data_IF_562814438547
#
_entry.id   IF_562814438547
#
_cell.length_a   1.000
_cell.length_b   1.000
_cell.length_c   1.000
_cell.angle_alpha   90.00
_cell.angle_beta   90.00
_cell.angle_gamma   90.00
#
_symmetry.space_group_name_H-M   'P 1'
#
loop_
_entity.id
_entity.type
_entity.pdbx_description
1 polymer ?
#
# COMPACT_ATOMS: atom_id res chain seq x y z
N UNK A 1 -27.65 0.57 -11.62
CA UNK A 1 -26.45 0.29 -11.78
C UNK A 1 -26.25 1.89 -12.97
N UNK A 2 -27.10 1.21 -13.99
CA UNK A 2 -27.01 2.10 -14.95
C UNK A 2 -27.05 3.86 -14.92
N UNK A 3 -28.24 4.28 -14.01
CA UNK A 3 -28.72 5.53 -13.58
C UNK A 3 -27.61 6.26 -12.68
N UNK A 4 -26.74 5.09 -11.59
CA UNK A 4 -25.90 5.69 -11.35
C UNK A 4 -24.58 6.31 -12.17
N UNK A 5 -24.25 5.29 -12.94
CA UNK A 5 -23.16 5.72 -13.96
C UNK A 5 -23.30 6.57 -15.08
N UNK A 6 -25.21 7.19 -15.21
CA UNK A 6 -25.18 8.20 -16.25
C UNK A 6 -25.06 9.37 -15.18
N UNK A 7 -25.87 9.31 -13.85
CA UNK A 7 -25.84 10.62 -13.16
C UNK A 7 -23.72 11.18 -12.64
N UNK A 8 -23.38 10.20 -12.65
CA UNK A 8 -21.71 10.42 -12.68
C UNK A 8 -20.68 10.75 -13.90
N UNK A 9 -21.49 10.16 -15.12
CA UNK A 9 -21.25 11.10 -16.34
C UNK A 9 -21.39 12.32 -16.28
N UNK A 10 -22.62 12.70 -15.95
CA UNK A 10 -22.74 13.66 -15.98
C UNK A 10 -22.12 14.98 -14.83
N UNK A 11 -21.94 14.57 -13.60
CA UNK A 11 -21.66 15.10 -12.77
C UNK A 11 -19.94 15.21 -13.20
N UNK A 12 -19.41 14.50 -13.75
CA UNK A 12 -17.76 14.00 -14.03
C UNK A 12 -17.80 15.70 -15.12
N UNK A 13 -18.62 15.70 -16.22
CA UNK A 13 -18.37 16.75 -17.49
C UNK A 13 -19.30 18.06 -17.17
N UNK A 14 -20.01 18.13 -15.88
CA UNK A 14 -19.77 19.46 -15.27
C UNK A 14 -18.83 19.71 -14.91
N UNK A 15 -17.85 18.91 -14.21
CA UNK A 15 -16.72 19.48 -13.37
C UNK A 15 -15.38 19.89 -14.28
N UNK A 16 -15.61 18.90 -15.27
CA UNK A 16 -14.81 19.20 -16.25
C UNK A 16 -15.06 20.21 -17.47
N UNK A 17 -16.14 20.80 -17.21
CA UNK A 17 -16.41 22.19 -18.22
C UNK A 17 -15.96 23.05 -17.40
N UNK A 18 -15.36 23.68 -16.19
CA UNK A 18 -14.44 24.23 -15.53
C UNK A 18 -12.85 23.74 -15.20
N UNK A 19 -12.56 22.71 -15.56
CA UNK A 19 -11.01 22.34 -16.10
C UNK A 19 -10.06 23.67 -16.16
N UNK A 20 -8.88 23.86 -15.88
CA UNK A 20 -7.97 24.76 -15.58
C UNK A 20 -6.93 24.71 -15.75
N UNK A 21 -5.49 24.79 -16.15
CA UNK A 21 -4.23 23.52 -16.51
C UNK A 21 -3.78 23.93 -14.84
N UNK A 22 -4.01 24.39 -14.05
CA UNK A 22 -3.92 25.24 -12.79
C UNK A 22 -4.32 24.10 -11.54
N UNK A 23 -5.42 24.00 -11.89
CA UNK A 23 -6.08 22.98 -11.02
C UNK A 23 -6.16 21.58 -11.72
N UNK A 24 -6.26 21.11 -12.76
CA UNK A 24 -5.26 19.99 -13.23
C UNK A 24 -3.98 19.66 -12.71
N UNK A 25 -3.20 20.35 -12.80
CA UNK A 25 -1.97 20.34 -11.81
C UNK A 25 -1.90 19.83 -10.33
N UNK A 26 -2.57 20.77 -9.85
CA UNK A 26 -3.11 20.62 -8.35
C UNK A 26 -3.44 19.24 -7.93
N UNK A 27 -4.65 18.83 -8.84
CA UNK A 27 -4.87 17.53 -8.57
C UNK A 27 -4.55 16.24 -8.98
N UNK A 28 -3.48 16.37 -9.85
CA UNK A 28 -2.49 15.11 -10.36
C UNK A 28 -1.09 15.34 -9.63
N UNK A 29 -1.29 16.09 -8.83
CA UNK A 29 0.24 16.33 -7.79
C UNK A 29 -0.42 15.80 -6.78
N UNK A 30 -1.60 16.36 -5.64
CA UNK A 30 -2.68 15.99 -4.79
C UNK A 30 -2.99 14.15 -4.92
N UNK A 31 -2.74 13.52 -6.09
CA UNK A 31 -3.35 12.12 -6.47
C UNK A 31 -2.48 11.13 -6.49
N UNK A 32 -0.94 11.82 -6.64
CA UNK A 32 0.54 11.23 -6.20
C UNK A 32 0.62 11.16 -4.38
N UNK A 33 -0.18 11.62 -4.09
CA UNK A 33 -0.36 11.55 -2.58
C UNK A 33 -0.71 10.00 -2.21
N UNK A 34 -1.77 9.70 -3.25
CA UNK A 34 -2.88 8.40 -3.06
C UNK A 34 -1.78 7.34 -3.82
N UNK A 35 -0.70 7.06 -4.48
CA UNK A 35 -0.44 6.31 -5.44
C UNK A 35 1.19 6.00 -5.02
N UNK A 36 1.92 7.01 -4.79
CA UNK A 36 3.13 7.04 -4.60
C UNK A 36 4.06 7.49 -3.07
N UNK A 37 2.99 8.04 -2.71
CA UNK A 37 4.06 8.29 -1.13
C UNK A 37 3.66 7.08 -0.11
N UNK A 38 3.45 5.90 -0.25
CA UNK A 38 3.92 4.77 0.30
C UNK A 38 4.73 4.04 0.57
N UNK A 39 5.05 4.37 -0.48
CA UNK A 39 6.87 3.93 -1.21
C UNK A 39 8.25 4.77 -0.08
N UNK A 40 7.50 5.65 0.81
CA UNK A 40 8.54 6.70 1.52
C UNK A 40 7.95 6.54 2.92
N UNK A 41 6.70 6.45 2.82
CA UNK A 41 5.91 6.94 4.07
C UNK A 41 6.09 5.64 5.28
N UNK A 42 5.76 4.49 4.47
CA UNK A 42 6.20 3.34 5.29
C UNK A 42 7.47 2.99 5.94
N UNK A 43 8.48 2.71 4.21
CA UNK A 43 9.85 2.79 4.89
C UNK A 43 10.62 3.83 6.37
N UNK A 44 9.74 4.89 6.31
CA UNK A 44 9.63 6.18 7.31
C UNK A 44 9.55 5.49 8.80
N UNK A 45 8.55 4.91 8.55
CA UNK A 45 8.13 4.72 9.55
C UNK A 45 8.58 3.37 10.57
N UNK A 46 8.86 2.40 9.64
CA UNK A 46 9.39 1.38 9.58
C UNK A 46 10.67 1.49 10.30
N UNK A 47 11.71 2.10 9.54
CA UNK A 47 13.47 2.53 9.94
C UNK A 47 13.28 3.65 10.69
N UNK A 48 12.69 4.27 11.05
CA UNK A 48 12.96 5.68 11.71
C UNK A 48 11.71 5.58 13.16
N UNK A 49 10.42 5.53 12.67
CA UNK A 49 9.82 6.42 14.04
C UNK A 49 9.00 4.61 15.02
N UNK A 50 8.77 3.73 14.27
CA UNK A 50 8.15 2.61 15.05
C UNK A 50 7.64 1.18 13.97
N UNK A 51 8.91 0.57 14.50
CA UNK A 51 8.85 -1.15 13.63
C UNK A 51 7.63 -1.66 13.65
N UNK A 52 7.39 -1.81 14.66
CA UNK A 52 5.92 -2.80 14.83
C UNK A 52 4.67 -1.77 14.09
N UNK A 53 4.70 -0.63 14.58
CA UNK A 53 3.48 0.30 13.76
C UNK A 53 3.82 0.12 12.29
N UNK A 54 4.66 0.45 11.75
CA UNK A 54 5.34 0.28 10.42
C UNK A 54 4.88 -0.76 9.43
N UNK A 55 5.12 -2.14 10.65
CA UNK A 55 5.48 -3.38 10.17
C UNK A 55 3.62 -3.56 9.60
N UNK A 56 3.11 -3.32 10.75
CA UNK A 56 1.32 -3.90 10.65
C UNK A 56 1.07 -2.89 9.71
N UNK A 57 1.22 -1.75 9.43
CA UNK A 57 0.57 -1.15 8.04
C UNK A 57 0.76 -1.08 6.88
N UNK A 58 2.04 -2.30 6.77
CA UNK A 58 2.73 -2.91 5.57
C UNK A 58 1.59 -3.83 5.58
N UNK A 59 1.63 -4.58 6.28
CA UNK A 59 1.11 -5.78 6.16
C UNK A 59 -0.58 -5.21 5.84
N UNK A 60 -1.47 -4.41 6.49
CA UNK A 60 -3.04 -4.34 6.16
C UNK A 60 -2.96 -3.45 4.55
N UNK A 61 -1.74 -2.39 4.35
CA UNK A 61 -1.93 -1.99 2.83
C UNK A 61 -2.03 -2.81 2.21
N UNK A 62 -1.38 -4.55 2.42
CA UNK A 62 -0.54 -5.21 1.44
C UNK A 62 -2.75 -6.13 1.31
N UNK A 63 -2.91 -6.54 2.35
CA UNK A 63 -4.28 -7.15 2.75
C UNK A 63 -5.06 -6.41 1.97
N UNK A 64 -4.96 -5.15 2.03
CA UNK A 64 -6.14 -3.99 1.37
C UNK A 64 -5.98 -4.13 0.01
N UNK A 65 -5.19 -4.28 -0.13
CA UNK A 65 -4.39 -4.05 -2.11
C UNK A 65 -5.07 -5.37 -3.05
N UNK A 66 -4.71 -6.28 -1.72
CA UNK A 66 -5.67 -8.25 -2.42
C UNK A 66 -6.60 -7.58 -2.88
N UNK A 67 -7.50 -7.32 -1.68
CA UNK A 67 -8.92 -7.10 -1.63
C UNK A 67 -9.19 -6.35 -2.84
N UNK A 68 -8.93 -5.03 -2.85
CA UNK A 68 -9.07 -4.28 -3.92
C UNK A 68 -9.46 -4.85 -5.41
N UNK A 69 -7.85 -5.32 -5.66
CA UNK A 69 -8.10 -6.09 -6.72
C UNK A 69 -9.09 -6.97 -6.96
N UNK A 70 -9.24 -7.56 -5.79
CA UNK A 70 -10.10 -8.57 -5.97
C UNK A 70 -11.52 -8.62 -6.38
N UNK A 71 -11.94 -7.46 -5.90
CA UNK A 71 -13.10 -6.61 -5.87
C UNK A 71 -13.59 -6.30 -7.67
N UNK A 72 -12.19 -5.72 -7.82
CA UNK A 72 -12.49 -5.01 -8.99
C UNK A 72 -12.55 -5.78 -10.04
N UNK A 73 -12.02 -6.99 -10.28
CA UNK A 73 -12.01 -7.98 -11.39
C UNK A 73 -13.79 -8.88 -11.04
N UNK A 74 -14.11 -8.73 -9.60
CA UNK A 74 -15.20 -9.10 -9.57
C UNK A 74 -16.83 -8.36 -10.19
N UNK A 75 -16.55 -7.21 -9.74
CA UNK A 75 -17.57 -6.34 -10.43
C UNK A 75 -17.01 -6.15 -11.69
N UNK A 76 -15.84 -5.45 -12.31
CA UNK A 76 -15.50 -5.66 -13.80
C UNK A 76 -16.39 -4.40 -14.33
N UNK A 77 -16.45 -3.12 -13.21
CA UNK A 77 -16.59 -1.75 -13.80
C UNK A 77 -15.66 -1.36 -14.74
N UNK A 78 -16.71 -0.82 -15.96
CA UNK A 78 -15.86 0.30 -17.07
C UNK A 78 -15.59 1.46 -15.83
N UNK A 79 -14.81 1.99 -16.42
CA UNK A 79 -14.17 3.70 -15.77
C UNK A 79 -14.93 4.61 -17.02
N UNK A 80 -15.15 6.16 -16.22
CA UNK A 80 -16.21 6.88 -16.93
C UNK A 80 -15.70 7.36 -18.31
N UNK A 81 -14.76 7.29 -18.79
CA UNK A 81 -13.68 7.50 -20.04
C UNK A 81 -14.33 6.48 -21.20
N UNK A 82 -14.61 4.94 -20.28
CA UNK A 82 -15.01 3.84 -21.25
C UNK A 82 -16.13 4.10 -21.91
N UNK A 83 -16.84 4.39 -20.97
CA UNK A 83 -18.18 4.92 -21.38
C UNK A 83 -18.83 6.19 -22.59
N UNK A 84 -17.78 7.24 -21.74
CA UNK A 84 -17.78 8.89 -22.89
C UNK A 84 -16.65 9.37 -23.02
N UNK A 85 -16.40 9.31 -24.34
CA UNK A 85 -15.05 9.67 -25.01
C UNK A 85 -14.61 11.10 -24.61
N UNK A 86 -15.88 12.33 -23.81
CA UNK A 86 -15.36 13.11 -23.84
C UNK A 86 -14.70 13.14 -22.26
N UNK A 87 -14.95 12.88 -21.33
CA UNK A 87 -14.14 12.94 -20.16
C UNK A 87 -12.91 11.92 -20.31
N UNK A 88 -11.70 13.26 -20.02
CA UNK A 88 -10.54 13.23 -20.10
C UNK A 88 -9.33 13.98 -19.83
N UNK A 89 -8.22 14.63 -20.16
CA UNK A 89 -7.66 13.40 -20.89
C UNK A 89 -6.94 12.38 -20.08
N UNK A 90 -7.06 12.23 -18.94
CA UNK A 90 -6.29 11.69 -17.75
C UNK A 90 -6.77 9.83 -18.21
N UNK A 91 -6.28 8.95 -17.95
CA UNK A 91 -6.57 7.53 -18.33
C UNK A 91 -5.44 7.04 -17.25
N UNK A 92 -6.09 5.72 -16.68
CA UNK A 92 -6.13 4.53 -15.59
C UNK A 92 -6.00 3.14 -15.78
N UNK A 93 -5.58 2.16 -15.75
CA UNK A 93 -5.29 1.05 -16.57
C UNK A 93 -6.43 -0.06 -15.15
N UNK A 94 -7.05 -0.77 -15.53
CA UNK A 94 -7.95 -1.94 -14.91
C UNK A 94 -9.24 -0.95 -14.19
N UNK A 95 -9.96 -1.83 -13.79
CA UNK A 95 -11.25 -1.85 -13.45
C UNK A 95 -11.56 -0.45 -13.24
N UNK A 96 -12.81 0.28 -12.62
CA UNK A 96 -13.30 1.63 -11.72
C UNK A 96 -13.66 1.13 -10.25
N UNK A 97 -14.66 0.49 -9.98
CA UNK A 97 -14.93 0.15 -8.62
C UNK A 97 -14.22 -1.08 -7.73
N UNK A 98 -13.76 -0.88 -6.59
CA UNK A 98 -13.87 0.11 -5.46
C UNK A 98 -12.42 1.35 -6.07
N UNK A 99 -12.23 2.53 -5.97
CA UNK A 99 -11.13 3.24 -6.58
C UNK A 99 -10.21 2.64 -5.24
N UNK A 100 -8.93 2.68 -5.55
CA UNK A 100 -7.90 1.71 -5.34
C UNK A 100 -7.41 3.12 -4.12
N UNK A 101 -6.93 4.58 -5.47
CA UNK A 101 -6.57 5.74 -4.67
C UNK A 101 -7.33 6.24 -3.05
N UNK A 102 -8.40 6.31 -3.21
CA UNK A 102 -9.32 6.57 -2.29
C UNK A 102 -9.50 5.49 -1.02
N UNK A 103 -9.56 4.00 -1.36
CA UNK A 103 -9.13 3.19 -0.76
C UNK A 103 -7.90 3.08 0.72
N UNK A 104 -6.82 2.99 -0.35
CA UNK A 104 -5.46 3.14 0.09
C UNK A 104 -5.24 4.32 1.23
N UNK A 105 -5.65 5.36 0.90
CA UNK A 105 -5.13 6.31 1.04
C UNK A 105 -5.75 6.72 2.60
N UNK A 106 -7.39 6.30 2.31
CA UNK A 106 -8.02 5.80 4.20
C UNK A 106 -7.30 5.23 4.59
N UNK A 107 -6.66 3.87 4.42
CA UNK A 107 -5.81 3.07 5.30
C UNK A 107 -5.01 3.61 5.60
N UNK A 108 -4.52 4.72 4.72
CA UNK A 108 -2.96 4.78 5.37
C UNK A 108 -2.91 5.73 6.43
N UNK A 109 -3.73 6.84 5.95
CA UNK A 109 -3.72 7.98 6.37
C UNK A 109 -4.91 7.97 7.69
N UNK A 110 -5.47 7.37 7.87
CA UNK A 110 -6.22 6.60 8.97
C UNK A 110 -5.70 6.20 10.25
N UNK A 111 -5.03 5.13 9.78
CA UNK A 111 -4.29 4.45 10.56
C UNK A 111 -3.45 5.32 11.36
N UNK A 112 -2.51 6.07 10.68
CA UNK A 112 -1.55 7.23 10.99
C UNK A 112 -2.11 7.70 11.62
N UNK A 113 -3.47 8.57 11.81
CA UNK A 113 -4.08 9.29 12.44
C UNK A 113 -4.54 8.82 13.73
N UNK A 114 -5.08 7.54 13.87
CA UNK A 114 -5.25 6.51 14.82
C UNK A 114 -3.88 6.41 15.72
N UNK A 115 -3.15 6.12 15.45
CA UNK A 115 -2.06 6.26 15.68
C UNK A 115 -1.60 7.19 16.58
N UNK A 116 -1.14 8.33 16.16
CA UNK A 116 -0.81 9.24 16.25
C UNK A 116 -1.64 10.03 17.33
N UNK A 117 -3.17 9.94 17.43
CA UNK A 117 -3.77 10.45 18.54
C UNK A 117 -4.30 12.10 18.23
N UNK A 118 -3.92 12.43 17.49
CA UNK A 118 -3.94 14.06 17.46
C UNK A 118 -5.06 14.56 16.51
N UNK A 119 -5.87 15.36 17.40
CA UNK A 119 -7.20 15.89 16.05
C UNK A 119 -6.63 16.32 15.07
N UNK A 120 -5.79 17.60 15.66
CA UNK A 120 -4.96 18.25 13.97
C UNK A 120 -4.59 17.41 13.55
N UNK A 121 -3.85 16.56 13.31
CA UNK A 121 -3.14 15.64 12.32
C UNK A 121 -4.57 14.90 11.92
N UNK A 122 -5.39 14.35 12.57
CA UNK A 122 -6.67 13.62 12.17
C UNK A 122 -7.56 14.99 11.11
N UNK A 123 -7.84 15.80 11.43
CA UNK A 123 -8.14 16.71 10.81
C UNK A 123 -7.87 16.58 9.55
N UNK A 124 -6.43 17.10 9.40
CA UNK A 124 -5.65 17.15 7.98
C UNK A 124 -5.56 15.38 7.03
N UNK A 125 -5.15 14.61 7.95
CA UNK A 125 -5.84 13.35 7.66
C UNK A 125 -6.63 12.86 6.68
N UNK A 126 -8.11 13.45 7.62
CA UNK A 126 -9.32 13.36 6.75
C UNK A 126 -9.61 14.72 5.53
N UNK A 127 -8.55 15.65 5.53
CA UNK A 127 -8.72 16.61 4.49
C UNK A 127 -8.09 15.57 3.10
N UNK A 128 -6.76 15.50 3.38
CA UNK A 128 -5.84 14.55 2.29
C UNK A 128 -6.61 13.14 1.95
N UNK A 129 -7.60 12.35 2.45
CA UNK A 129 -8.50 11.11 2.06
C UNK A 129 -9.85 11.93 1.34
N UNK A 130 -10.42 13.03 1.74
CA UNK A 130 -11.18 13.66 0.87
C UNK A 130 -10.88 14.27 -0.49
N UNK A 131 -9.62 15.03 -0.45
CA UNK A 131 -8.91 15.59 -1.66
C UNK A 131 -8.53 14.52 -2.33
N UNK A 132 -7.90 13.54 -2.22
CA UNK A 132 -7.29 12.22 -2.76
C UNK A 132 -8.47 11.49 -3.52
N UNK A 133 -9.88 11.69 -2.70
CA UNK A 133 -10.89 10.95 -3.61
C UNK A 133 -11.52 11.91 -4.44
N UNK A 134 -11.38 12.92 -4.21
CA UNK A 134 -12.10 14.47 -5.37
C UNK A 134 -11.42 14.47 -6.48
N UNK A 135 -10.05 13.96 -6.66
CA UNK A 135 -9.01 14.13 -7.38
C UNK A 135 -9.30 13.21 -8.36
N UNK A 136 -9.53 11.99 -8.10
CA UNK A 136 -9.94 10.53 -8.93
C UNK A 136 -11.56 11.00 -10.01
N UNK A 137 -12.27 11.49 -9.14
CA UNK A 137 -13.93 12.32 -10.09
C UNK A 137 -13.33 13.51 -10.71
N UNK A 138 -12.68 14.61 -10.31
CA UNK A 138 -11.96 15.53 -11.24
C UNK A 138 -11.13 15.23 -12.75
N UNK A 139 -9.89 14.26 -12.19
CA UNK A 139 -10.02 13.54 -13.68
C UNK A 139 -10.42 12.83 -14.21
N UNK A 140 -12.02 12.51 -13.97
CA UNK A 140 -12.67 11.51 -14.47
C UNK A 140 -11.98 10.26 -14.84
N UNK A 141 -11.43 9.68 -14.17
CA UNK A 141 -10.98 8.01 -14.11
C UNK A 141 -11.76 7.14 -12.91
N UNK A 142 -12.85 7.56 -12.27
CA UNK A 142 -13.03 6.90 -11.11
C UNK A 142 -14.66 7.45 -11.13
N UNK A 143 -15.72 7.12 -11.21
CA UNK A 143 -17.00 7.24 -11.28
C UNK A 143 -16.84 8.19 -9.05
N UNK A 144 -17.94 8.14 -9.14
CA UNK A 144 -17.93 8.93 -7.34
C UNK A 144 -18.57 7.48 -6.43
N UNK A 145 -19.20 6.93 -7.39
CA UNK A 145 -19.68 5.54 -6.99
C UNK A 145 -18.20 4.52 -6.05
N UNK A 146 -17.34 4.77 -7.32
CA UNK A 146 -16.15 4.51 -7.36
C UNK A 146 -15.41 4.73 -5.47
N UNK A 147 -15.55 5.99 -5.52
CA UNK A 147 -14.65 6.57 -4.70
C UNK A 147 -15.38 5.96 -2.75
N UNK A 148 -16.49 6.10 -3.21
CA UNK A 148 -17.70 5.94 -1.98
C UNK A 148 -17.43 4.68 -1.62
N UNK A 149 -17.30 3.56 -2.61
CA UNK A 149 -16.89 2.05 -2.44
C UNK A 149 -15.62 1.85 -2.05
N UNK A 150 -14.99 2.61 -2.22
CA UNK A 150 -13.10 2.72 -1.89
C UNK A 150 -13.13 3.13 -0.36
N UNK A 151 -14.00 4.02 -0.15
CA UNK A 151 -13.91 4.92 1.36
C UNK A 151 -14.82 3.41 2.31
N UNK A 152 -16.08 3.29 2.00
CA UNK A 152 -16.65 2.32 2.68
C UNK A 152 -15.74 0.80 2.96
N UNK A 153 -14.83 0.01 1.93
CA UNK A 153 -14.17 -0.78 2.23
C UNK A 153 -12.73 -0.47 2.98
N UNK A 154 -12.37 0.76 3.01
CA UNK A 154 -11.50 1.32 3.56
C UNK A 154 -11.55 1.40 5.18
N UNK A 155 -13.02 1.73 5.31
CA UNK A 155 -13.67 1.67 6.36
C UNK A 155 -13.16 0.53 7.56
N UNK A 156 -13.95 -0.43 6.48
CA UNK A 156 -14.54 -1.69 7.22
C UNK A 156 -12.84 -2.39 7.38
N UNK A 157 -11.59 -2.00 6.78
CA UNK A 157 -10.65 -2.67 6.93
C UNK A 157 -10.14 -2.08 8.46
N UNK A 158 -10.25 -0.13 8.63
CA UNK A 158 -10.07 0.61 9.76
C UNK A 158 -10.18 -0.66 11.13
N UNK A 159 -11.77 -1.09 10.82
CA UNK A 159 -12.68 -1.41 11.86
C UNK A 159 -11.83 -2.80 12.30
N UNK A 160 -11.41 -3.45 11.15
CA UNK A 160 -10.86 -4.89 11.84
C UNK A 160 -9.45 -5.03 11.66
N UNK A 161 -8.82 -3.61 11.02
CA UNK A 161 -7.08 -3.51 11.94
C UNK A 161 -7.16 -3.12 13.64
N UNK A 162 -7.85 -2.25 14.04
CA UNK A 162 -8.19 -1.45 15.33
C UNK A 162 -8.28 -2.90 16.13
N UNK A 163 -9.27 -3.85 15.58
CA UNK A 163 -10.09 -4.48 16.52
C UNK A 163 -9.17 -5.43 16.72
N UNK A 164 -7.91 -6.09 15.63
CA UNK A 164 -8.17 -7.61 15.75
C UNK A 164 -6.13 -7.50 15.57
N UNK A 165 -5.51 -6.40 14.72
CA UNK A 165 -4.60 -6.52 14.33
C UNK A 165 -3.30 -6.57 15.19
N UNK A 166 -3.63 -6.17 16.41
CA UNK A 166 -2.59 -6.08 17.82
C UNK A 166 -2.93 -7.96 17.92
N UNK A 167 -4.30 -8.22 18.21
CA UNK A 167 -4.27 -9.28 18.78
C UNK A 167 -3.40 -10.44 18.05
N UNK A 168 -3.93 -10.25 16.89
CA UNK A 168 -3.42 -11.69 15.60
C UNK A 168 -2.01 -11.22 15.73
N UNK A 169 -0.88 -10.19 15.73
CA UNK A 169 0.30 -10.43 16.42
C UNK A 169 0.93 -10.68 17.28
N UNK A 170 0.34 -10.06 18.37
CA UNK A 170 0.43 -10.75 19.49
C UNK A 170 0.68 -12.39 19.50
N UNK A 171 -0.49 -12.91 19.17
CA UNK A 171 -1.09 -14.56 18.47
C UNK A 171 0.25 -14.95 18.18
N UNK A 172 0.84 -14.49 16.62
CA UNK A 172 1.58 -14.90 15.55
C UNK A 172 3.46 -14.67 16.39
N UNK A 173 3.28 -13.81 16.98
CA UNK A 173 5.17 -13.92 18.23
C UNK A 173 4.88 -15.16 18.89
N UNK A 174 3.63 -15.10 19.90
CA UNK A 174 4.32 -16.58 20.37
C UNK A 174 4.78 -17.71 19.97
N UNK A 175 4.08 -17.97 18.37
CA UNK A 175 3.92 -19.30 17.23
C UNK A 175 5.81 -19.37 17.16
N UNK A 176 5.98 -20.76 17.17
CA UNK A 176 7.79 -20.91 16.38
C UNK A 176 7.98 -19.98 15.02
N UNK A 177 9.34 -19.76 14.88
CA UNK A 177 9.78 -19.10 13.49
C UNK A 177 9.06 -19.92 12.58
N UNK A 178 8.78 -21.19 12.58
CA UNK A 178 8.50 -21.96 10.90
C UNK A 178 7.30 -21.84 10.76
N UNK A 179 6.57 -21.43 11.95
CA UNK A 179 4.85 -21.66 11.77
C UNK A 179 4.48 -19.96 11.15
N UNK A 180 5.30 -18.94 11.82
CA UNK A 180 5.17 -17.64 11.56
C UNK A 180 5.74 -17.46 10.12
N UNK A 181 6.41 -18.13 9.45
CA UNK A 181 6.75 -17.99 8.18
C UNK A 181 6.19 -19.20 7.26
N UNK A 182 5.40 -20.38 8.03
CA UNK A 182 4.14 -20.52 7.16
C UNK A 182 3.17 -20.19 7.08
N UNK A 183 2.34 -19.17 7.57
CA UNK A 183 1.64 -18.53 7.99
C UNK A 183 1.64 -17.49 6.98
N UNK A 184 2.40 -16.61 6.54
CA UNK A 184 2.85 -16.08 5.48
C UNK A 184 3.10 -16.84 4.20
N UNK A 185 3.52 -17.19 3.79
CA UNK A 185 3.41 -18.98 2.88
C UNK A 185 1.91 -18.66 2.73
N UNK A 186 1.02 -19.25 3.39
CA UNK A 186 -0.29 -19.84 3.28
C UNK A 186 -0.67 -18.71 2.50
N UNK A 187 -0.85 -17.60 3.34
CA UNK A 187 -1.90 -16.30 2.40
C UNK A 187 -0.96 -16.03 1.49
N UNK A 188 0.31 -15.95 1.05
CA UNK A 188 0.75 -15.33 0.02
C UNK A 188 0.53 -16.44 -1.24
N UNK A 189 0.14 -17.46 -0.93
CA UNK A 189 0.11 -18.56 -1.69
C UNK A 189 -1.61 -18.39 -1.85
N UNK A 190 -2.23 -18.09 -1.03
CA UNK A 190 -3.97 -17.83 -1.25
C UNK A 190 -3.89 -16.48 -2.32
N UNK A 191 -2.74 -15.65 -2.19
CA UNK A 191 -3.08 -14.63 -3.21
C UNK A 191 -2.54 -15.14 -4.74
N UNK A 192 -1.40 -15.53 -4.82
CA UNK A 192 -1.58 -16.32 -6.37
C UNK A 192 -2.07 -17.43 -7.14
N UNK A 193 -2.72 -18.39 -6.02
CA UNK A 193 -4.01 -19.00 -6.41
C UNK A 193 -5.51 -17.99 -6.78
N UNK A 194 -5.84 -17.03 -6.05
CA UNK A 194 -6.74 -15.89 -6.34
C UNK A 194 -6.70 -15.79 -7.94
N UNK A 195 -5.31 -15.11 -8.05
CA UNK A 195 -5.14 -14.07 -9.43
C UNK A 195 -5.31 -15.99 -10.30
N UNK A 196 -4.74 -17.13 -10.47
CA UNK A 196 -4.82 -18.29 -10.89
C UNK A 196 -6.07 -18.76 -11.40
N UNK A 197 -6.99 -18.58 -10.74
CA UNK A 197 -8.19 -19.07 -10.36
C UNK A 197 -9.50 -18.45 -10.56
N UNK A 198 -8.68 -17.16 -10.78
CA UNK A 198 -10.63 -16.43 -10.33
C UNK A 198 -10.17 -14.99 -11.08
N UNK A 199 -8.92 -14.00 -11.10
CA UNK A 199 -8.71 -12.93 -11.02
C UNK A 199 -7.85 -12.15 -12.50
N UNK A 200 -6.88 -13.14 -12.91
CA UNK A 200 -5.72 -12.47 -14.14
C UNK A 200 -5.15 -11.41 -13.38
N UNK A 201 -5.41 -10.54 -12.64
CA UNK A 201 -5.08 -9.43 -12.87
C UNK A 201 -3.37 -9.56 -12.08
N UNK A 202 -2.29 -9.68 -13.24
CA UNK A 202 -1.08 -9.70 -12.72
C UNK A 202 -0.23 -9.18 -11.18
N UNK A 203 -1.16 -7.59 -11.32
CA UNK A 203 -0.50 -7.13 -9.75
C UNK A 203 -0.54 -7.98 -8.57
N UNK A 204 -1.27 -9.03 -8.44
CA UNK A 204 -1.60 -9.87 -7.75
C UNK A 204 -0.39 -10.32 -6.97
N UNK A 205 0.34 -10.96 -8.00
CA UNK A 205 1.65 -11.55 -8.05
C UNK A 205 3.00 -10.88 -7.48
N UNK A 206 2.84 -10.28 -7.88
CA UNK A 206 3.59 -8.90 -7.05
C UNK A 206 3.80 -8.79 -5.45
N UNK A 207 2.21 -8.35 -5.47
CA UNK A 207 1.72 -8.04 -3.82
C UNK A 207 1.73 -9.53 -3.26
N UNK A 208 1.61 -10.86 -3.47
CA UNK A 208 1.98 -11.61 -3.31
C UNK A 208 3.11 -11.97 -2.54
N UNK A 209 4.12 -11.64 -3.29
CA UNK A 209 5.85 -11.52 -3.18
C UNK A 209 5.81 -11.11 -2.15
N UNK A 210 6.03 -9.73 -2.28
CA UNK A 210 5.61 -8.56 -1.35
C UNK A 210 5.36 -8.70 -0.21
N UNK A 211 4.07 -9.56 0.45
CA UNK A 211 3.56 -9.91 1.24
C UNK A 211 4.11 -11.25 1.85
N UNK A 212 4.59 -12.22 1.26
CA UNK A 212 5.35 -12.84 1.92
C UNK A 212 6.50 -12.47 2.54
N UNK A 213 7.15 -11.75 1.32
CA UNK A 213 9.10 -11.39 1.88
C UNK A 213 8.46 -10.56 3.32
N UNK A 214 7.32 -9.50 3.48
CA UNK A 214 7.25 -8.97 4.72
C UNK A 214 7.13 -9.49 5.46
N UNK A 215 6.62 -10.11 5.57
CA UNK A 215 5.15 -11.21 6.63
C UNK A 215 6.68 -11.78 7.19
N UNK A 216 7.58 -13.07 6.23
CA UNK A 216 9.04 -13.86 6.40
C UNK A 216 9.49 -12.69 7.20
N UNK A 217 9.93 -11.43 6.62
CA UNK A 217 11.01 -10.55 7.18
C UNK A 217 10.20 -10.26 8.74
N UNK A 218 9.44 -9.80 8.53
CA UNK A 218 8.80 -9.50 10.33
C UNK A 218 9.75 -10.90 11.42
N UNK A 219 9.23 -11.95 11.06
CA UNK A 219 9.41 -13.33 11.82
C UNK A 219 10.70 -13.16 12.23
N UNK A 220 11.53 -12.75 10.98
CA UNK A 220 13.24 -13.29 11.10
C UNK A 220 13.78 -11.89 12.38
N UNK A 221 12.98 -10.43 11.70
CA UNK A 221 13.11 -9.38 12.35
C UNK A 221 13.33 -10.23 14.12
N UNK A 222 11.76 -10.50 14.57
CA UNK A 222 11.64 -10.83 15.86
C UNK A 222 12.89 -11.57 16.20
N UNK A 223 12.96 -12.40 15.87
CA UNK A 223 14.20 -13.69 16.07
C UNK A 223 16.11 -13.54 16.14
N UNK A 224 15.73 -12.88 15.21
CA UNK A 224 17.59 -12.39 15.27
C UNK A 224 18.16 -10.87 15.37
N UNK A 225 17.15 -10.26 14.89
CA UNK A 225 17.41 -8.53 15.04
C UNK A 225 17.02 -7.65 15.90
N UNK A 226 17.87 -6.60 16.36
CA UNK A 226 16.69 -5.73 17.03
C UNK A 226 16.31 -4.96 15.94
N UNK A 227 14.86 -4.72 16.97
CA UNK A 227 13.56 -4.08 15.69
C UNK A 227 14.37 -2.50 15.82
N UNK A 228 14.02 -1.56 14.78
CA UNK A 228 14.83 -0.19 14.31
C UNK A 228 14.16 0.70 15.24
N UNK A 229 13.94 0.99 16.56
CA UNK A 229 13.28 1.64 17.41
C UNK A 229 13.72 2.35 18.42
N UNK A 230 13.47 3.89 18.45
CA UNK A 230 14.29 4.91 19.37
C UNK A 230 15.74 5.30 19.25
N UNK A 231 16.51 5.69 19.45
CA UNK A 231 17.80 6.32 19.28
C UNK A 231 17.46 7.55 19.16
N UNK A 232 18.86 8.28 18.79
CA UNK A 232 19.25 9.72 18.67
C UNK A 232 18.58 10.47 17.22
N UNK A 233 17.96 11.51 16.95
CA UNK A 233 17.07 12.13 15.61
C UNK A 233 18.69 11.92 14.25
N UNK A 234 19.82 11.39 14.55
CA UNK A 234 20.66 11.42 13.36
C UNK A 234 20.91 10.10 13.17
N UNK A 235 20.83 9.12 14.18
CA UNK A 235 20.72 7.19 13.85
C UNK A 235 19.21 6.89 13.21
N UNK A 236 17.91 7.93 13.54
CA UNK A 236 16.55 7.71 12.31
C UNK A 236 17.00 7.88 11.52
N UNK A 237 17.71 9.36 10.91
CA UNK A 237 17.64 9.82 9.73
C UNK A 237 18.57 8.89 8.60
N UNK A 238 19.50 8.67 9.14
CA UNK A 238 20.77 7.61 8.62
C UNK A 238 19.97 6.01 8.07
N UNK A 239 19.14 5.90 8.83
CA UNK A 239 18.27 4.59 9.24
C UNK A 239 17.44 4.73 7.71
N UNK A 240 16.82 5.55 7.93
CA UNK A 240 16.02 6.24 6.22
C UNK A 240 16.90 6.63 5.03
N UNK A 241 17.81 7.12 4.90
CA UNK A 241 18.56 7.30 4.17
C UNK A 241 19.34 5.69 3.27
N UNK A 242 20.18 5.46 4.15
CA UNK A 242 20.41 4.47 3.83
C UNK A 242 19.62 2.79 3.45
N UNK A 243 18.45 3.00 4.19
CA UNK A 243 17.88 1.76 4.23
C UNK A 243 16.71 2.45 2.36
N UNK A 244 16.28 3.86 2.16
CA UNK A 244 15.45 4.05 1.33
C UNK A 244 16.37 4.37 0.05
N UNK A 245 18.10 4.56 0.17
CA UNK A 245 18.66 4.06 -0.80
C UNK A 245 18.90 3.22 -1.03
N UNK A 246 19.02 2.11 -0.93
CA UNK A 246 19.00 0.62 -1.07
C UNK A 246 17.41 -0.10 -2.03
N UNK A 247 16.51 0.45 -1.50
CA UNK A 247 15.31 0.03 -1.76
C UNK A 247 14.84 0.61 -3.08
N UNK A 248 15.25 2.45 -3.62
CA UNK A 248 15.10 2.82 -4.22
C UNK A 248 15.95 2.39 -5.93
N UNK A 249 17.36 2.07 -5.43
CA UNK A 249 17.86 1.17 -6.24
C UNK A 249 17.64 -0.28 -6.63
N UNK A 250 16.93 -0.59 -5.61
CA UNK A 250 16.14 -2.03 -5.95
C UNK A 250 15.66 -1.97 -7.17
N UNK A 251 14.40 -1.11 -6.65
CA UNK A 251 13.02 -0.81 -7.89
C UNK A 251 13.73 -0.37 -8.58
N UNK A 252 14.52 0.72 -8.88
CA UNK A 252 15.37 1.06 -10.13
C UNK A 252 15.88 -0.17 -11.52
N UNK A 253 16.24 -1.01 -10.74
CA UNK A 253 17.24 -2.10 -11.56
C UNK A 253 16.28 -3.25 -11.57
N UNK A 254 15.43 -3.75 -10.41
CA UNK A 254 14.84 -4.96 -10.58
C UNK A 254 14.08 -5.24 -12.37
N UNK A 255 13.46 -3.95 -12.42
CA UNK A 255 12.77 -4.30 -13.79
C UNK A 255 13.68 -4.53 -14.85
N UNK A 256 14.95 -4.63 -15.24
CA UNK A 256 16.05 -5.28 -15.84
C UNK A 256 15.65 -6.41 -16.51
N UNK A 257 15.10 -7.28 -15.06
CA UNK A 257 15.29 -8.88 -14.87
C UNK A 257 14.10 -9.17 -15.06
N UNK A 258 12.72 -8.54 -15.38
CA UNK A 258 11.71 -8.41 -15.47
C UNK A 258 11.13 -9.23 -17.37
N UNK A 259 11.13 -10.19 -17.83
CA UNK A 259 10.54 -10.82 -19.13
C UNK A 259 9.47 -10.09 -19.68
N UNK A 260 9.91 -9.50 -20.92
CA UNK A 260 8.88 -9.34 -22.34
C UNK A 260 7.67 -9.71 -22.05
N UNK A 261 7.60 -11.30 -22.54
CA UNK A 261 6.76 -12.26 -22.40
C UNK A 261 5.75 -12.56 -21.02
N UNK A 262 4.66 -12.51 -20.93
CA UNK A 262 3.69 -12.81 -19.86
C UNK A 262 3.38 -13.82 -19.49
N UNK A 263 4.20 -14.94 -19.81
CA UNK A 263 4.92 -16.27 -19.78
C UNK A 263 5.00 -17.00 -17.68
N UNK A 264 5.11 -18.00 -17.37
CA UNK A 264 5.41 -18.17 -15.71
C UNK A 264 6.58 -17.72 -15.81
N UNK A 265 7.77 -17.57 -16.54
CA UNK A 265 8.50 -16.56 -15.89
C UNK A 265 8.64 -15.42 -15.38
N UNK A 266 7.70 -14.70 -16.07
CA UNK A 266 7.60 -13.22 -15.86
C UNK A 266 6.74 -13.01 -14.31
N UNK A 267 5.74 -14.42 -14.24
CA UNK A 267 5.20 -13.97 -12.56
C UNK A 267 6.09 -14.62 -11.50
N UNK A 268 6.97 -15.84 -11.95
CA UNK A 268 8.18 -16.20 -11.07
C UNK A 268 8.92 -15.13 -11.14
N UNK A 269 9.44 -14.27 -11.80
CA UNK A 269 10.51 -13.15 -11.52
C UNK A 269 9.95 -12.11 -10.52
N UNK A 270 8.55 -11.34 -10.82
CA UNK A 270 8.07 -10.23 -10.32
C UNK A 270 7.43 -11.13 -8.58
N UNK A 271 7.48 -11.74 -8.34
CA UNK A 271 7.05 -12.78 -7.15
C UNK A 271 8.50 -12.59 -6.39
N UNK A 272 9.45 -13.03 -6.65
CA UNK A 272 10.57 -13.06 -6.31
C UNK A 272 11.23 -11.35 -6.24
N UNK A 273 10.94 -10.56 -7.19
CA UNK A 273 11.55 -9.64 -6.81
C UNK A 273 10.89 -8.43 -5.82
N UNK A 274 9.54 -8.51 -5.90
CA UNK A 274 8.57 -7.93 -5.05
C UNK A 274 8.69 -8.97 -3.37
N UNK A 275 9.41 -10.46 -3.20
CA UNK A 275 9.51 -10.99 -2.31
C UNK A 275 11.15 -10.09 -1.84
N UNK A 276 11.48 -10.15 -2.54
CA UNK A 276 13.02 -9.34 -1.41
C UNK A 276 12.83 -8.15 -1.23
N UNK A 277 11.85 -7.14 -2.18
CA UNK A 277 11.70 -6.14 -1.61
C UNK A 277 11.40 -5.72 -0.01
N UNK A 278 9.54 -6.67 0.23
CA UNK A 278 9.32 -7.37 1.52
C UNK A 278 10.23 -7.74 2.16
N UNK A 279 11.36 -8.18 1.91
CA UNK A 279 12.49 -8.90 3.50
C UNK A 279 13.32 -7.30 3.28
N UNK A 280 13.68 -6.63 1.89
CA UNK A 280 14.25 -5.76 2.35
C UNK A 280 13.87 -4.75 3.86
N UNK A 281 12.51 -4.29 3.55
CA UNK A 281 11.69 -3.49 4.42
C UNK A 281 11.76 -4.09 5.91
N UNK A 282 11.66 -5.38 5.90
CA UNK A 282 11.18 -5.88 7.40
C UNK A 282 12.39 -6.49 7.97
N UNK A 283 13.31 -6.72 7.60
CA UNK A 283 14.90 -7.33 7.87
C UNK A 283 16.08 -7.13 7.42
N UNK A 284 16.18 -6.98 6.27
CA UNK A 284 17.07 -6.57 5.28
C UNK A 284 17.84 -5.51 5.72
N UNK A 285 16.77 -4.23 5.76
CA UNK A 285 17.53 -3.12 6.00
C UNK A 285 18.05 -2.94 7.61
N UNK A 286 16.79 -3.42 8.46
CA UNK A 286 17.23 -3.64 9.81
C UNK A 286 18.22 -4.80 10.04
N UNK A 287 18.64 -5.52 9.80
CA UNK A 287 20.08 -6.18 9.91
C UNK A 287 21.33 -4.98 9.58
N UNK A 288 21.07 -4.39 8.30
CA UNK A 288 22.37 -3.62 7.76
C UNK A 288 22.76 -2.34 9.40
N UNK A 289 21.51 -1.75 9.67
CA UNK A 289 21.21 -1.02 10.71
C UNK A 289 21.68 -1.10 12.51
N UNK A 290 21.59 -2.92 12.04
CA UNK A 290 22.43 -3.31 13.62
C UNK A 290 24.05 -3.16 13.41
N UNK A 291 24.56 -4.18 12.11
CA UNK A 291 25.87 -4.23 11.95
C UNK A 291 26.68 -2.78 12.18
N UNK A 292 25.86 -1.40 11.17
CA UNK A 292 26.07 -0.32 11.55
C UNK A 292 25.90 0.48 12.70
N UNK A 293 25.51 0.04 13.90
CA UNK A 293 25.28 0.36 15.34
C UNK A 293 24.54 1.72 14.59
N UNK A 294 23.70 1.76 14.26
CA UNK A 294 22.61 2.52 13.76
C UNK A 294 20.78 2.29 15.04
N UNK A 295 21.05 1.47 15.28
CA UNK A 295 20.21 0.62 16.91
C UNK A 295 20.48 1.06 17.87
N UNK A 296 19.37 1.32 18.58
CA UNK A 296 20.19 1.25 20.41
C UNK A 296 20.44 -0.18 20.52
N UNK A 297 21.59 -0.32 21.54
CA UNK A 297 22.23 -1.35 22.07
C UNK A 297 21.10 -2.33 22.99
N UNK A 298 20.73 -3.18 23.23
CA UNK A 298 19.54 -3.79 24.17
C UNK A 298 20.81 -3.30 25.58
N UNK A 299 19.47 -2.74 26.45
CA UNK A 299 19.77 -2.61 27.99
C UNK A 299 20.57 -1.19 28.03
N UNK A 300 20.64 -0.17 26.74
CA UNK A 300 20.82 1.17 27.09
C UNK A 300 19.93 2.30 26.71
N UNK A 301 19.18 2.12 27.63
CA UNK A 301 17.65 2.46 27.78
C UNK A 301 17.46 3.50 28.74
N UNK A 302 18.35 4.43 29.85
CA UNK A 302 17.99 5.38 30.51
C UNK A 302 17.35 6.35 29.93
#
# INVERSE_FOLDING_TARGET
>A
MEAAMQWGIALILQIQAHRTPMLDDFFRQITTLGSTAHMFIVPFLIWSLSYRFGSRLLITLLLSTFVNFALKDLWSQPRPFDLDSRIGPDREIGYGIPSGHAQHTMVEWGLIANWIANPWFTALAVILIVLIGLSRIYLGVHFPTDVLAGWALAGLILLLHIRYAERIATRLASLALGVQIAAAAAVSLLFVLVYALVLQDRYLVGVAGLFFGAGSGIALCRRYLVAPEGGAWWQRLLRYVLGIVVLLTWVSQSGKWVPGTYDTSYFVIIYLINMMGGLWLTAGAPALFQVTRLVPRPGTAS
#
